data_IF_200422751685
#
_entry.id   IF_200422751685
#
_cell.length_a   1.000
_cell.length_b   1.000
_cell.length_c   1.000
_cell.angle_alpha   90.00
_cell.angle_beta   90.00
_cell.angle_gamma   90.00
#
_symmetry.space_group_name_H-M   'P 1'
#
loop_
_entity.id
_entity.type
_entity.pdbx_description
1 polymer ?
#
# COMPACT_ATOMS: atom_id res chain seq x y z
N UNK A 1 3.29 27.50 -16.17
CA UNK A 1 3.05 26.73 -14.87
C UNK A 1 3.62 27.49 -14.13
N UNK A 2 3.55 28.61 -13.10
CA UNK A 2 4.23 29.43 -12.56
C UNK A 2 3.44 30.12 -11.36
N UNK A 3 1.83 30.14 -11.67
CA UNK A 3 0.96 31.19 -11.14
C UNK A 3 -0.41 30.27 -10.39
N UNK A 4 0.01 29.76 -9.76
CA UNK A 4 -1.70 28.86 -9.41
C UNK A 4 -1.32 28.41 -7.80
N UNK A 5 -0.81 29.35 -7.05
CA UNK A 5 -0.01 28.54 -5.64
C UNK A 5 -0.56 28.97 -4.66
N UNK A 6 -1.57 29.92 -4.64
CA UNK A 6 -1.68 31.04 -3.23
C UNK A 6 -2.69 30.97 -3.22
N UNK A 7 -4.38 30.11 -2.81
CA UNK A 7 -5.21 29.92 -2.76
C UNK A 7 -5.61 28.46 -1.72
N UNK A 8 -4.59 28.06 -0.40
CA UNK A 8 -5.21 27.23 0.01
C UNK A 8 -4.45 26.96 1.37
N UNK A 9 -5.40 27.10 2.38
CA UNK A 9 -5.10 27.58 3.97
C UNK A 9 -6.27 27.02 4.98
N UNK A 10 -6.69 26.28 5.68
CA UNK A 10 -7.52 26.05 6.51
C UNK A 10 -6.97 25.97 7.89
N UNK A 11 -7.92 25.93 9.29
CA UNK A 11 -7.24 26.99 10.72
C UNK A 11 -6.43 26.05 11.56
N UNK A 12 -5.88 26.54 12.58
CA UNK A 12 -4.97 25.37 13.30
C UNK A 12 -6.41 24.90 14.97
N UNK A 13 -6.60 23.97 14.73
CA UNK A 13 -6.95 23.74 15.58
C UNK A 13 -7.16 21.44 15.76
N UNK A 14 -6.93 21.13 15.27
CA UNK A 14 -7.34 20.02 14.89
C UNK A 14 -6.66 18.76 15.16
N UNK A 15 -5.81 18.46 16.09
CA UNK A 15 -5.14 17.12 16.60
C UNK A 15 -4.78 16.04 15.86
N UNK A 16 -3.94 16.92 15.07
CA UNK A 16 -3.49 15.64 13.88
C UNK A 16 -2.37 14.71 13.33
N UNK A 17 -2.31 13.70 12.61
CA UNK A 17 -1.96 12.88 12.45
C UNK A 17 -1.32 12.14 11.10
N UNK A 18 -0.04 11.92 11.00
CA UNK A 18 0.46 12.28 9.50
C UNK A 18 1.75 11.45 9.04
N UNK A 19 2.23 11.24 7.89
CA UNK A 19 3.16 10.73 7.76
C UNK A 19 4.30 11.43 7.91
N UNK A 20 4.95 10.64 9.12
CA UNK A 20 6.18 11.32 9.68
C UNK A 20 7.11 11.20 8.58
N UNK A 21 7.68 11.52 7.71
CA UNK A 21 8.91 11.31 7.42
C UNK A 21 10.08 11.89 8.15
N UNK A 22 10.52 10.60 8.65
CA UNK A 22 11.79 11.20 9.66
C UNK A 22 12.77 12.32 8.48
N UNK A 23 13.06 12.88 9.63
CA UNK A 23 13.62 14.62 9.88
C UNK A 23 14.58 14.64 8.69
N UNK A 24 14.83 13.08 8.47
CA UNK A 24 16.53 13.18 7.47
C UNK A 24 16.64 13.51 6.30
N UNK A 25 15.28 13.72 5.87
CA UNK A 25 14.79 14.03 3.93
C UNK A 25 13.81 14.98 3.30
N UNK A 26 13.34 15.96 4.16
CA UNK A 26 12.58 17.37 3.95
C UNK A 26 12.07 17.82 5.33
N UNK A 27 12.80 18.85 5.94
CA UNK A 27 12.24 20.13 6.72
C UNK A 27 11.73 21.12 5.52
N UNK A 28 10.61 21.23 4.74
CA UNK A 28 9.73 21.65 4.98
C UNK A 28 8.35 21.33 3.50
N UNK A 29 8.42 20.04 3.35
CA UNK A 29 6.93 19.40 2.39
C UNK A 29 6.59 18.54 2.84
N UNK A 30 5.14 18.66 3.30
CA UNK A 30 4.08 17.31 3.98
C UNK A 30 3.91 18.00 5.38
N UNK A 31 3.17 19.23 5.64
CA UNK A 31 2.33 19.41 6.77
C UNK A 31 1.01 19.51 6.87
N UNK A 32 0.32 19.60 5.49
CA UNK A 32 -0.42 20.34 5.48
C UNK A 32 -1.99 19.47 4.62
N UNK A 33 -1.58 17.82 4.16
CA UNK A 33 -2.67 17.40 2.81
C UNK A 33 -3.32 16.36 2.92
N UNK A 34 -3.32 15.97 4.26
CA UNK A 34 -3.95 14.55 4.44
C UNK A 34 -5.20 14.65 6.06
N UNK A 35 -6.02 15.15 5.81
CA UNK A 35 -7.11 14.53 6.84
C UNK A 35 -8.07 14.07 7.41
N UNK A 36 -7.38 13.08 8.43
CA UNK A 36 -8.41 12.28 9.07
C UNK A 36 -8.59 12.18 10.53
N UNK A 37 -9.50 12.09 11.23
CA UNK A 37 -9.36 11.95 12.74
C UNK A 37 -9.33 10.68 12.89
N UNK A 38 -8.38 9.95 14.41
CA UNK A 38 -8.76 8.59 14.68
C UNK A 38 -9.21 8.99 15.93
N UNK A 39 -10.70 8.06 16.69
CA UNK A 39 -10.83 7.85 17.86
C UNK A 39 -10.52 6.40 17.73
N UNK A 40 -9.98 6.48 19.45
CA UNK A 40 -9.67 5.09 19.93
C UNK A 40 -10.84 4.65 20.66
N UNK A 41 -11.31 3.34 20.33
CA UNK A 41 -12.43 3.01 21.11
C UNK A 41 -11.60 1.00 20.74
N UNK A 42 -11.44 0.58 22.22
CA UNK A 42 -10.62 -0.50 22.83
C UNK A 42 -12.23 -1.54 21.77
N UNK A 43 -12.51 -2.57 21.32
CA UNK A 43 -13.27 -3.60 21.77
C UNK A 43 -12.87 -4.75 21.07
N UNK A 44 -13.66 -6.03 22.24
CA UNK A 44 -12.93 -7.37 22.22
C UNK A 44 -13.73 -8.08 20.56
N UNK A 45 -13.20 -8.84 20.14
CA UNK A 45 -13.56 -9.46 18.94
C UNK A 45 -14.75 -10.47 19.43
N UNK A 46 -15.78 -10.91 19.23
CA UNK A 46 -16.51 -11.79 19.45
C UNK A 46 -16.51 -12.72 18.57
N UNK A 47 -16.61 -14.28 19.64
CA UNK A 47 -15.87 -15.25 19.25
C UNK A 47 -17.16 -16.18 17.58
N UNK A 48 -16.61 -15.97 16.13
CA UNK A 48 -17.42 -16.82 15.64
C UNK A 48 -17.81 -18.37 16.08
N UNK A 49 -18.97 -18.95 16.18
CA UNK A 49 -19.60 -19.85 16.51
C UNK A 49 -20.07 -20.69 15.12
N UNK A 50 -19.32 -21.73 14.33
CA UNK A 50 -19.90 -22.09 13.41
C UNK A 50 -21.23 -22.92 13.45
N UNK A 51 -22.56 -22.75 12.46
CA UNK A 51 -23.19 -23.90 12.81
C UNK A 51 -23.54 -24.06 11.43
N UNK A 52 -23.63 -25.24 10.96
CA UNK A 52 -23.96 -25.78 9.62
C UNK A 52 -25.61 -26.22 9.32
N UNK A 53 -25.91 -25.39 8.63
CA UNK A 53 -27.42 -25.59 8.76
C UNK A 53 -27.94 -25.02 6.98
N UNK A 54 -27.82 -25.88 6.08
CA UNK A 54 -29.23 -25.56 5.11
C UNK A 54 -29.67 -24.16 4.35
N UNK A 55 -29.58 -23.93 3.30
CA UNK A 55 -30.09 -23.11 2.38
C UNK A 55 -30.90 -23.76 1.47
N UNK A 56 -32.12 -23.44 0.96
CA UNK A 56 -33.42 -24.13 0.15
C UNK A 56 -32.72 -23.72 -1.24
N UNK A 57 -33.52 -24.77 -1.96
CA UNK A 57 -34.12 -24.54 -3.61
C UNK A 57 -34.85 -23.95 -3.93
N UNK A 58 -34.83 -23.36 -5.29
CA UNK A 58 -36.04 -22.39 -6.64
C UNK A 58 -35.95 -21.33 -6.13
N UNK A 59 -35.14 -20.60 -7.17
CA UNK A 59 -35.58 -20.22 -8.29
C UNK A 59 -34.94 -19.58 -9.51
N UNK A 60 -35.72 -20.32 -10.82
CA UNK A 60 -35.07 -19.75 -12.07
C UNK A 60 -33.77 -19.22 -12.88
N UNK A 61 -33.28 -20.43 -13.40
CA UNK A 61 -32.64 -20.69 -14.55
C UNK A 61 -33.21 -19.86 -15.74
N UNK A 62 -32.85 -18.27 -16.22
CA UNK A 62 -32.81 -17.53 -17.30
C UNK A 62 -31.73 -18.10 -18.31
N UNK A 63 -31.81 -19.23 -19.21
CA UNK A 63 -31.06 -19.52 -20.00
C UNK A 63 -30.21 -18.37 -21.24
N UNK A 64 -28.81 -18.15 -20.95
CA UNK A 64 -28.27 -17.04 -21.69
C UNK A 64 -26.97 -18.02 -21.95
N UNK A 65 -26.36 -19.01 -22.57
CA UNK A 65 -25.34 -19.57 -22.31
C UNK A 65 -24.72 -19.29 -23.99
N UNK A 66 -23.04 -19.50 -24.08
CA UNK A 66 -22.42 -19.94 -24.98
C UNK A 66 -21.59 -20.53 -24.59
N UNK A 67 -21.85 -21.39 -23.59
CA UNK A 67 -20.88 -22.18 -22.60
C UNK A 67 -21.05 -24.07 -22.36
N UNK A 68 -21.88 -24.32 -23.89
CA UNK A 68 -22.02 -25.94 -23.56
C UNK A 68 -20.61 -26.65 -22.76
N UNK A 69 -21.23 -27.26 -22.16
CA UNK A 69 -20.24 -27.44 -20.82
C UNK A 69 -19.06 -29.00 -21.39
N UNK A 70 -17.74 -28.12 -20.80
CA UNK A 70 -16.81 -29.11 -21.09
C UNK A 70 -16.91 -29.66 -19.54
N UNK A 71 -17.11 -30.76 -19.53
CA UNK A 71 -17.22 -31.31 -18.49
C UNK A 71 -16.17 -31.99 -18.33
N UNK A 72 -15.06 -31.39 -17.33
CA UNK A 72 -13.46 -31.38 -16.51
C UNK A 72 -13.20 -32.53 -16.19
N UNK A 73 -14.09 -33.70 -16.21
CA UNK A 73 -14.32 -35.05 -16.14
C UNK A 73 -14.17 -35.71 -16.69
N UNK A 74 -14.42 -35.59 -18.38
CA UNK A 74 -14.41 -36.37 -19.22
C UNK A 74 -12.77 -36.73 -19.59
N UNK A 75 -12.41 -38.24 -19.36
CA UNK A 75 -11.56 -38.78 -19.10
C UNK A 75 -11.07 -38.84 -20.70
N UNK A 76 -9.89 -38.65 -21.10
CA UNK A 76 -9.77 -38.78 -22.97
C UNK A 76 -9.92 -40.13 -23.26
N UNK A 77 -10.53 -40.67 -24.53
CA UNK A 77 -10.30 -41.58 -25.06
C UNK A 77 -9.60 -42.80 -24.55
N UNK A 78 -7.97 -42.81 -24.09
CA UNK A 78 -7.09 -43.19 -23.32
C UNK A 78 -7.01 -43.22 -21.99
N UNK A 79 -8.01 -42.96 -21.00
CA UNK A 79 -7.82 -43.23 -19.71
C UNK A 79 -6.90 -42.44 -18.57
N UNK A 80 -6.56 -41.01 -19.83
CA UNK A 80 -5.51 -40.23 -18.84
C UNK A 80 -6.13 -38.76 -19.07
N UNK A 81 -5.96 -38.10 -18.13
CA UNK A 81 -6.69 -36.49 -18.04
C UNK A 81 -5.24 -35.70 -19.12
N UNK A 82 -5.88 -34.77 -19.94
CA UNK A 82 -5.01 -34.69 -20.42
C UNK A 82 -3.43 -33.31 -20.00
N UNK A 83 -2.12 -33.34 -19.93
CA UNK A 83 -1.37 -32.74 -19.66
C UNK A 83 -1.59 -31.15 -19.98
N UNK A 84 -2.29 -30.90 -20.40
CA UNK A 84 -2.37 -29.62 -21.01
C UNK A 84 -4.14 -29.29 -21.41
N UNK A 85 -4.01 -28.15 -21.01
CA UNK A 85 -5.75 -27.46 -21.06
C UNK A 85 -5.50 -25.86 -21.78
N UNK A 86 -6.14 -25.51 -22.76
CA UNK A 86 -6.43 -24.34 -23.31
C UNK A 86 -7.87 -24.29 -23.45
N UNK A 87 -7.68 -22.79 -22.17
CA UNK A 87 -9.01 -21.91 -23.01
C UNK A 87 -8.97 -20.59 -23.17
N UNK A 88 -9.04 -20.08 -24.35
CA UNK A 88 -8.99 -19.14 -24.71
C UNK A 88 -10.00 -18.27 -24.11
N UNK A 89 -9.87 -16.94 -23.80
CA UNK A 89 -11.06 -16.44 -23.40
C UNK A 89 -11.08 -15.24 -24.61
N UNK A 90 -12.25 -14.68 -24.88
CA UNK A 90 -12.68 -14.15 -25.82
C UNK A 90 -12.23 -12.73 -25.85
N UNK A 91 -11.91 -11.90 -24.74
CA UNK A 91 -11.38 -10.86 -24.64
C UNK A 91 -9.96 -10.93 -25.01
N UNK A 92 -9.31 -9.76 -25.76
CA UNK A 92 -7.83 -9.59 -25.89
C UNK A 92 -7.30 -8.81 -24.59
N UNK A 93 -5.83 -9.22 -24.06
CA UNK A 93 -5.38 -8.81 -23.07
C UNK A 93 -5.13 -7.06 -23.44
N UNK A 94 -4.85 -6.38 -22.28
CA UNK A 94 -5.21 -5.47 -22.67
C UNK A 94 -3.57 -4.75 -21.96
N UNK A 95 -3.03 -3.72 -22.30
CA UNK A 95 -1.58 -3.13 -22.27
C UNK A 95 -1.48 -1.94 -21.66
N UNK A 96 -2.79 -1.68 -20.56
CA UNK A 96 -2.59 -0.69 -19.50
C UNK A 96 -1.97 -0.84 -18.40
N UNK A 97 -0.79 -0.31 -17.51
CA UNK A 97 -0.10 -0.35 -16.21
C UNK A 97 -1.10 -0.28 -15.48
N UNK A 98 -1.18 -0.87 -13.94
CA UNK A 98 -1.47 -0.18 -12.71
C UNK A 98 -1.97 0.95 -12.54
N UNK A 99 -0.76 1.64 -13.04
CA UNK A 99 -0.69 3.10 -12.68
C UNK A 99 -1.52 4.11 -13.65
N UNK A 100 -1.82 3.71 -15.04
CA UNK A 100 -2.75 4.10 -15.63
C UNK A 100 -4.38 3.20 -15.47
N UNK A 101 -4.25 2.10 -14.60
CA UNK A 101 -5.70 1.95 -14.39
C UNK A 101 -6.29 2.96 -13.19
N UNK A 102 -5.40 3.27 -12.32
CA UNK A 102 -5.30 4.12 -11.60
C UNK A 102 -6.38 5.30 -11.58
N UNK A 103 -5.92 6.10 -13.09
CA UNK A 103 -6.46 7.19 -12.86
C UNK A 103 -7.78 6.66 -13.90
N UNK A 104 -8.02 5.66 -14.96
CA UNK A 104 -8.80 5.19 -15.42
C UNK A 104 -10.02 4.70 -14.65
N UNK A 105 -9.71 4.21 -13.05
CA UNK A 105 -10.70 3.90 -12.06
C UNK A 105 -11.42 5.48 -11.86
N UNK A 106 -10.34 6.23 -11.50
CA UNK A 106 -10.79 7.22 -11.06
C UNK A 106 -11.62 8.18 -11.77
N UNK A 107 -11.18 8.34 -13.01
CA UNK A 107 -12.03 8.87 -13.94
C UNK A 107 -13.37 8.34 -14.21
N UNK A 108 -13.48 7.31 -14.56
CA UNK A 108 -14.62 6.85 -14.68
C UNK A 108 -15.93 6.57 -13.19
N UNK A 109 -15.25 6.54 -12.10
CA UNK A 109 -15.79 5.91 -10.93
C UNK A 109 -15.72 6.99 -9.42
N UNK A 110 -14.45 7.99 -10.35
CA UNK A 110 -13.84 8.54 -9.00
C UNK A 110 -14.91 9.24 -7.58
N UNK A 111 -16.44 9.34 -7.72
CA UNK A 111 -17.29 9.45 -6.48
C UNK A 111 -17.45 8.36 -5.71
N UNK A 112 -17.14 7.05 -6.53
CA UNK A 112 -17.29 5.70 -5.71
C UNK A 112 -16.45 5.49 -4.59
N UNK A 113 -16.59 4.66 -3.57
CA UNK A 113 -16.04 3.99 -2.84
C UNK A 113 -14.83 3.04 -3.06
N UNK A 114 -13.30 3.61 -2.80
CA UNK A 114 -12.48 2.73 -3.84
C UNK A 114 -11.83 1.43 -2.69
N UNK A 115 -12.21 2.49 -1.26
CA UNK A 115 -11.27 1.79 -0.10
C UNK A 115 -11.96 2.05 1.07
N UNK A 116 -12.34 0.68 1.66
CA UNK A 116 -12.77 0.84 3.31
C UNK A 116 -12.18 0.39 3.95
N UNK A 117 -11.40 0.91 4.97
CA UNK A 117 -10.92 0.13 6.48
C UNK A 117 -11.43 0.22 7.78
N UNK A 118 -12.04 -0.74 7.99
CA UNK A 118 -13.11 -0.84 9.07
C UNK A 118 -12.71 -0.38 10.50
N UNK A 119 -10.72 -0.71 10.60
CA UNK A 119 -10.20 -0.91 11.88
C UNK A 119 -9.73 0.99 12.16
N UNK A 120 -9.92 1.84 10.64
CA UNK A 120 -9.41 2.94 10.84
C UNK A 120 -10.89 3.53 10.27
N UNK A 121 -11.72 3.22 10.46
CA UNK A 121 -13.04 3.93 10.59
C UNK A 121 -12.79 4.86 9.26
N UNK A 122 -12.53 4.42 8.48
CA UNK A 122 -12.38 5.61 7.05
C UNK A 122 -12.50 4.59 5.49
N UNK A 123 -12.57 5.54 4.95
CA UNK A 123 -13.50 5.37 3.47
C UNK A 123 -13.00 6.58 2.85
N UNK A 124 -12.07 6.21 1.57
CA UNK A 124 -11.79 6.87 0.41
C UNK A 124 -12.27 6.67 -0.67
N UNK A 125 -12.56 7.39 -1.54
CA UNK A 125 -13.13 7.43 -2.76
C UNK A 125 -12.07 6.95 -4.12
N UNK A 126 -12.32 6.82 -4.88
CA UNK A 126 -11.12 6.26 -6.47
C UNK A 126 -10.51 7.80 -6.63
N UNK A 127 -11.20 9.01 -6.95
CA UNK A 127 -10.26 9.99 -7.07
C UNK A 127 -9.97 10.53 -5.47
N UNK A 128 -9.62 10.00 -4.55
CA UNK A 128 -9.40 10.36 -3.04
C UNK A 128 -8.07 9.30 -3.42
N UNK A 129 -8.37 8.14 -3.68
CA UNK A 129 -7.22 7.54 -3.87
C UNK A 129 -6.17 7.43 -4.78
N UNK A 130 -6.16 8.19 -6.07
CA UNK A 130 -5.20 8.76 -6.90
C UNK A 130 -4.83 10.07 -6.56
N UNK A 131 -5.36 11.37 -6.36
CA UNK A 131 -4.70 11.84 -5.71
C UNK A 131 -3.72 11.97 -4.87
N UNK A 132 -3.88 11.11 -3.62
CA UNK A 132 -2.98 10.73 -2.21
C UNK A 132 -2.04 9.72 -3.03
N UNK A 133 -2.14 9.12 -3.87
CA UNK A 133 -1.08 7.90 -4.50
C UNK A 133 -0.22 9.02 -5.38
N UNK A 134 -0.66 10.21 -6.22
CA UNK A 134 0.38 10.91 -7.16
C UNK A 134 0.66 11.96 -6.33
N UNK A 135 0.47 12.41 -4.98
CA UNK A 135 1.42 13.26 -3.82
C UNK A 135 1.90 12.46 -3.29
N UNK A 136 1.82 10.77 -2.74
CA UNK A 136 3.16 10.47 -2.10
C UNK A 136 4.70 10.28 -3.03
N UNK A 137 3.87 9.86 -4.82
CA UNK A 137 4.49 9.73 -6.11
C UNK A 137 5.40 10.50 -6.06
N UNK A 138 4.78 11.81 -6.19
CA UNK A 138 5.96 13.18 -6.25
C UNK A 138 6.48 13.75 -4.74
N UNK A 139 6.02 13.22 -3.86
CA UNK A 139 7.50 13.19 -2.53
C UNK A 139 8.38 12.30 -2.98
N UNK A 140 8.39 11.22 -3.17
CA UNK A 140 9.35 9.98 -2.99
C UNK A 140 9.99 10.52 -4.33
N UNK A 141 9.55 11.11 -5.61
CA UNK A 141 10.32 11.82 -6.71
C UNK A 141 11.51 12.69 -5.66
N UNK A 142 10.98 13.83 -5.54
CA UNK A 142 11.66 14.71 -4.63
C UNK A 142 12.86 14.23 -3.18
N UNK A 143 12.57 13.05 -2.63
CA UNK A 143 13.08 12.46 -1.67
C UNK A 143 14.56 11.87 -2.71
N UNK A 144 14.21 11.74 -3.62
CA UNK A 144 15.45 11.40 -5.01
C UNK A 144 15.31 9.97 -5.59
N UNK A 145 14.04 9.29 -4.92
CA UNK A 145 13.51 7.99 -6.01
C UNK A 145 14.24 8.31 -7.51
N UNK A 146 13.86 7.18 -8.53
CA UNK A 146 13.60 7.28 -9.82
C UNK A 146 12.73 5.86 -10.17
N UNK A 147 11.76 6.68 -11.28
CA UNK A 147 11.17 5.22 -12.10
C UNK A 147 12.54 3.67 -11.85
N UNK A 148 11.99 2.95 -11.69
CA UNK A 148 12.70 1.40 -11.62
C UNK A 148 13.23 1.49 -10.30
N UNK A 149 13.62 2.49 -9.16
CA UNK A 149 13.87 2.49 -8.00
C UNK A 149 13.01 1.56 -7.10
N UNK A 150 13.64 0.36 -6.03
CA UNK A 150 12.53 0.03 -4.77
C UNK A 150 12.10 0.78 -3.95
N UNK A 151 11.09 0.58 -3.65
CA UNK A 151 10.30 1.11 -2.74
C UNK A 151 9.90 -0.24 -1.55
N UNK A 152 10.17 -0.20 -0.53
CA UNK A 152 10.26 -0.88 0.15
C UNK A 152 8.60 -0.13 1.14
N UNK A 153 7.21 -1.59 1.82
CA UNK A 153 6.25 -0.95 1.89
C UNK A 153 6.47 -2.16 3.33
N UNK A 154 6.63 -1.73 4.83
CA UNK A 154 7.06 -2.80 6.15
C UNK A 154 5.51 -2.39 6.12
N UNK A 155 4.17 -3.05 6.35
CA UNK A 155 3.34 -2.59 7.53
C UNK A 155 2.15 -3.34 7.25
N UNK A 156 0.99 -3.33 8.31
CA UNK A 156 0.04 -4.04 7.77
C UNK A 156 -1.22 -3.51 6.72
N UNK A 157 -1.52 -4.29 6.36
CA UNK A 157 -3.07 -3.89 5.47
C UNK A 157 -4.11 -2.88 5.67
N UNK A 158 -3.07 -1.23 5.34
CA UNK A 158 -4.08 0.05 6.02
C UNK A 158 -4.32 0.73 4.71
N UNK A 159 -4.92 1.97 4.68
CA UNK A 159 -5.35 2.81 3.72
C UNK A 159 -3.91 3.31 3.38
N UNK A 160 -2.64 3.55 4.15
CA UNK A 160 -1.60 3.71 3.69
C UNK A 160 -1.11 3.43 3.33
N UNK A 161 -1.28 2.05 3.40
CA UNK A 161 -0.21 0.70 2.77
C UNK A 161 -0.70 0.27 1.38
N UNK A 162 -2.27 0.73 1.28
CA UNK A 162 -2.94 0.61 -0.19
C UNK A 162 -2.02 2.11 -0.78
N UNK A 163 -2.38 2.92 -0.72
CA UNK A 163 -1.53 4.37 -1.26
C UNK A 163 -0.22 3.94 -1.28
N UNK A 164 0.79 3.88 -0.20
CA UNK A 164 1.81 3.51 -0.58
C UNK A 164 2.12 2.46 -1.98
N UNK A 165 1.16 1.54 -2.48
CA UNK A 165 1.40 0.53 -3.50
C UNK A 165 0.88 1.30 -5.02
N UNK A 166 -0.38 2.23 -4.49
CA UNK A 166 -0.43 2.28 -5.60
C UNK A 166 0.53 3.82 -6.24
N UNK A 167 1.05 4.45 -5.59
CA UNK A 167 2.00 6.35 -5.31
C UNK A 167 3.23 4.89 -6.13
N UNK A 168 3.86 3.65 -5.81
CA UNK A 168 4.48 2.99 -6.42
C UNK A 168 4.34 3.00 -8.34
N UNK A 169 2.96 1.96 -8.22
CA UNK A 169 2.71 2.24 -9.40
C UNK A 169 2.68 3.12 -10.36
N UNK A 170 2.28 4.66 -9.65
CA UNK A 170 2.04 5.24 -10.45
C UNK A 170 3.36 6.75 -10.77
N UNK A 171 4.37 6.22 -9.56
CA UNK A 171 5.85 7.03 -9.72
C UNK A 171 6.83 5.74 -10.20
N UNK A 172 6.33 4.62 -10.75
CA UNK A 172 7.43 3.67 -11.84
C UNK A 172 8.02 3.35 -10.78
N UNK A 173 8.14 3.23 -9.75
CA UNK A 173 8.84 2.56 -8.54
C UNK A 173 8.32 0.87 -8.37
N UNK A 174 9.48 0.05 -8.23
CA UNK A 174 9.29 -1.28 -8.30
C UNK A 174 8.56 -1.37 -6.37
N UNK A 175 7.29 -2.22 -5.92
CA UNK A 175 7.27 -2.11 -4.73
C UNK A 175 7.32 -3.33 -4.37
N UNK A 176 8.20 -3.04 -2.73
CA UNK A 176 8.65 -4.75 -2.55
C UNK A 176 7.55 -4.51 -1.45
N UNK A 177 6.93 -5.47 -1.13
CA UNK A 177 5.80 -5.73 -0.16
C UNK A 177 6.80 -6.48 0.76
N UNK A 178 6.61 -6.43 2.01
CA UNK A 178 7.64 -6.76 2.93
C UNK A 178 6.57 -7.05 4.23
N UNK A 179 6.66 -8.46 5.02
CA UNK A 179 5.72 -9.03 5.65
C UNK A 179 5.82 -7.93 7.42
N UNK A 180 4.69 -7.36 8.01
CA UNK A 180 4.99 -6.54 9.16
C UNK A 180 4.98 -7.91 10.16
N UNK A 181 5.12 -8.70 10.17
CA UNK A 181 5.65 -9.77 11.42
C UNK A 181 7.12 -9.92 11.33
N UNK A 182 7.92 -9.73 10.24
CA UNK A 182 9.45 -9.73 10.55
C UNK A 182 9.98 -8.73 11.38
N UNK A 183 11.21 -9.85 12.21
CA UNK A 183 11.70 -9.12 12.78
C UNK A 183 13.60 -8.38 12.40
N UNK A 184 14.10 -8.02 13.05
CA UNK A 184 15.54 -7.62 11.88
C UNK A 184 16.47 -8.10 12.01
N UNK A 185 16.65 -9.64 11.90
CA UNK A 185 17.04 -10.35 11.04
C UNK A 185 16.52 -10.42 9.75
N UNK A 186 15.30 -10.81 9.71
CA UNK A 186 14.28 -11.07 8.14
C UNK A 186 14.59 -9.99 8.19
N UNK A 187 14.30 -8.79 8.60
CA UNK A 187 14.00 -7.10 8.31
C UNK A 187 15.19 -6.76 7.10
N UNK A 188 16.50 -7.07 8.00
CA UNK A 188 17.76 -6.51 7.40
C UNK A 188 18.12 -7.61 6.12
N UNK A 189 17.84 -8.88 6.11
CA UNK A 189 18.01 -10.11 4.85
C UNK A 189 17.62 -9.14 3.43
N UNK A 190 16.17 -8.93 3.87
CA UNK A 190 14.84 -8.08 3.05
C UNK A 190 15.91 -7.08 1.94
N UNK A 191 15.66 -5.94 2.96
CA UNK A 191 16.66 -4.95 2.22
C UNK A 191 17.86 -4.77 1.83
N UNK A 192 19.00 -5.64 2.26
CA UNK A 192 19.91 -5.96 1.69
C UNK A 192 19.88 -6.90 0.12
N UNK A 193 18.94 -8.01 0.16
CA UNK A 193 19.01 -8.55 -0.75
C UNK A 193 18.64 -8.15 -1.93
N UNK A 194 17.86 -7.24 -1.55
CA UNK A 194 16.34 -6.59 -2.91
C UNK A 194 17.33 -4.98 -2.71
N UNK A 195 17.93 -4.47 -1.84
CA UNK A 195 18.96 -3.62 -2.43
C UNK A 195 17.73 -2.30 -2.48
N UNK A 196 16.78 -1.86 -1.44
CA UNK A 196 15.79 -0.97 -1.16
C UNK A 196 16.19 0.27 -1.21
N UNK A 197 15.82 1.42 -1.96
CA UNK A 197 16.07 2.59 -2.01
C UNK A 197 15.24 3.75 -0.85
N UNK A 198 14.11 3.22 -0.97
CA UNK A 198 13.40 4.16 0.20
C UNK A 198 12.90 2.39 1.12
N UNK A 199 12.00 3.15 2.36
CA UNK A 199 11.38 2.17 3.22
C UNK A 199 10.20 3.33 3.43
N UNK A 200 8.96 2.22 3.29
CA UNK A 200 7.70 2.99 4.39
C UNK A 200 7.24 2.18 5.13
N UNK A 201 7.56 2.59 6.55
CA UNK A 201 6.86 1.27 7.67
C UNK A 201 6.12 2.01 8.54
N UNK A 202 5.36 1.21 9.40
CA UNK A 202 4.42 1.61 10.38
C UNK A 202 5.11 2.14 11.32
N UNK A 203 4.59 2.66 12.84
CA UNK A 203 5.23 2.85 13.56
C UNK A 203 5.21 1.73 14.44
N UNK A 204 4.08 1.00 14.21
CA UNK A 204 4.14 0.03 15.21
C UNK A 204 2.93 -1.41 14.67
N UNK A 205 3.40 -2.52 15.26
CA UNK A 205 2.37 -3.49 14.25
C UNK A 205 1.91 -4.49 15.29
N UNK A 206 0.85 -4.77 15.79
CA UNK A 206 0.33 -5.70 17.48
C UNK A 206 0.87 -5.33 18.57
N UNK A 207 1.93 -6.00 19.27
CA UNK A 207 2.48 -5.62 20.32
C UNK A 207 4.12 -5.15 20.10
N UNK A 208 4.46 -5.24 18.80
CA UNK A 208 5.61 -5.32 18.22
C UNK A 208 5.67 -3.43 17.97
N UNK A 209 6.55 -2.43 18.84
CA UNK A 209 7.25 -1.50 18.02
C UNK A 209 7.98 -1.65 16.85
N UNK A 210 7.56 -1.50 15.71
CA UNK A 210 8.36 -1.55 14.21
C UNK A 210 9.24 -0.44 14.23
N UNK A 211 9.34 0.40 14.89
CA UNK A 211 10.79 1.60 15.17
C UNK A 211 11.77 1.09 16.06
N UNK A 212 11.37 0.46 16.90
CA UNK A 212 12.04 -0.15 17.97
C UNK A 212 13.06 -1.31 16.96
N UNK A 213 12.50 -2.29 16.02
CA UNK A 213 13.22 -2.63 15.25
C UNK A 213 14.03 -2.28 14.04
N UNK A 214 13.70 -1.27 13.31
CA UNK A 214 14.43 -0.50 12.48
C UNK A 214 15.67 0.43 13.56
N UNK A 215 15.70 0.85 14.40
CA UNK A 215 16.93 1.46 15.20
C UNK A 215 17.90 -0.04 15.42
N UNK A 216 17.52 -1.44 15.38
CA UNK A 216 18.28 -2.38 15.94
C UNK A 216 19.09 -2.80 14.42
N UNK A 217 18.40 -2.57 12.90
CA UNK A 217 18.98 -2.94 11.51
C UNK A 217 19.49 -1.77 11.73
N UNK A 218 18.99 -0.31 11.85
CA UNK A 218 19.92 0.61 11.26
C UNK A 218 20.37 1.55 12.67
N UNK A 219 21.31 1.21 13.48
CA UNK A 219 21.24 2.22 14.70
C UNK A 219 22.05 3.74 14.43
N UNK A 220 22.38 4.12 13.26
CA UNK A 220 22.63 5.27 12.54
C UNK A 220 21.46 6.17 12.45
N UNK A 221 20.19 5.72 12.58
CA UNK A 221 19.16 6.56 12.87
C UNK A 221 19.35 7.24 14.03
N UNK A 222 20.05 6.70 15.50
CA UNK A 222 20.11 8.20 16.39
C UNK A 222 20.91 9.01 16.39
N UNK A 223 21.76 9.27 15.07
CA UNK A 223 22.66 9.95 14.65
C UNK A 223 22.31 11.04 13.86
N UNK A 224 21.36 10.91 12.81
CA UNK A 224 21.33 11.05 12.04
C UNK A 224 20.96 13.03 12.23
N UNK A 225 21.86 13.65 11.80
CA UNK A 225 21.46 14.91 11.65
C UNK A 225 20.20 15.21 10.84
N UNK A 226 19.61 16.52 11.47
CA UNK A 226 18.09 17.03 11.13
C UNK A 226 18.26 17.55 9.84
N UNK A 227 19.03 17.69 9.16
CA UNK A 227 19.00 17.83 7.85
C UNK A 227 18.80 17.12 7.17
N UNK A 228 17.81 17.24 5.74
CA UNK A 228 17.56 16.58 4.80
C UNK A 228 18.60 16.04 4.24
N UNK A 229 19.49 15.47 4.48
CA UNK A 229 20.85 14.98 4.22
C UNK A 229 20.35 12.92 4.26
N UNK A 230 20.10 12.30 2.75
CA UNK A 230 19.78 11.29 2.87
C UNK A 230 20.46 10.21 3.86
N UNK A 231 19.74 8.93 4.52
CA UNK A 231 20.09 8.00 4.90
C UNK A 231 21.14 7.02 4.60
N UNK A 232 22.52 7.30 5.60
CA UNK A 232 23.47 6.25 5.33
C UNK A 232 24.09 5.17 6.12
N UNK A 233 23.67 3.93 6.21
CA UNK A 233 23.26 2.70 6.81
C UNK A 233 24.67 1.77 6.74
N UNK A 234 25.48 1.61 7.05
CA UNK A 234 26.86 0.75 6.61
C UNK A 234 25.91 -1.00 5.94
N UNK A 235 24.63 -1.09 6.60
CA UNK A 235 24.22 -2.60 6.85
C UNK A 235 22.87 -2.74 5.91
N UNK A 236 22.88 -1.25 4.97
CA UNK A 236 21.53 -0.97 4.38
C UNK A 236 22.32 0.11 3.29
N UNK A 237 23.58 0.00 2.46
CA UNK A 237 23.56 1.29 2.09
C UNK A 237 22.85 1.49 0.88
N UNK A 238 21.98 0.97 0.18
CA UNK A 238 21.01 1.28 -0.85
C UNK A 238 20.11 1.95 -0.28
N UNK A 239 19.75 2.23 1.23
CA UNK A 239 18.24 2.27 1.81
C UNK A 239 18.91 4.00 1.67
N UNK A 240 18.58 5.19 1.29
CA UNK A 240 18.52 6.22 1.45
C UNK A 240 17.46 7.34 2.13
N UNK A 241 16.14 6.70 2.26
CA UNK A 241 15.01 7.44 2.58
C UNK A 241 14.14 6.31 3.46
N UNK A 242 13.69 7.07 4.69
CA UNK A 242 12.69 5.91 5.62
C UNK A 242 11.80 7.37 5.71
N UNK A 243 10.60 6.43 5.60
CA UNK A 243 9.12 7.41 5.59
C UNK A 243 8.26 6.24 6.72
N UNK A 244 8.05 7.36 7.92
CA UNK A 244 7.32 6.05 9.30
C UNK A 244 5.65 6.53 8.87
N UNK A 245 4.77 5.78 9.06
CA UNK A 245 3.76 6.40 9.33
C UNK A 245 2.97 6.18 10.71
N UNK A 246 3.54 7.37 10.85
CA UNK A 246 2.55 8.05 12.48
C UNK A 246 2.49 9.22 12.36
N UNK A 247 1.78 9.51 13.63
CA UNK A 247 1.53 10.57 14.51
C UNK A 247 2.39 11.50 14.95
N UNK A 248 3.32 10.69 15.51
CA UNK A 248 4.18 11.32 16.44
C UNK A 248 5.47 11.84 15.55
N UNK A 249 6.37 12.66 15.73
CA UNK A 249 7.35 13.30 15.44
C UNK A 249 8.46 12.27 15.60
N UNK A 250 9.50 11.63 15.54
CA UNK A 250 10.26 10.79 15.60
C UNK A 250 11.68 11.77 15.20
N UNK A 251 12.99 11.89 15.89
CA UNK A 251 14.04 12.47 15.63
C UNK A 251 14.88 11.46 14.57
#
# INVERSE_FOLDING_TARGET
MAQAASRWLPDPGSGQVGFVVDKVALGRIFSEYFGFPCQSSFYQIPHYHNHPGQARSEAGIVDSNPTQGIDVWSIAPNGHKPSYWHSLGTEPMTHHTIGQLVDIAAERWGDKEALLSLYQDHRITFSEARDKADHLAAGLLQLGLSPGDRLAIWGPNSIQWYISRLAAARGGFIAVQIDPAYQAPELLHSLTKVGVKALISTESYKTSCSYQILRAVIPELDNCPESGDQLRCAKVPSLRSLVIMSNRQYR
#
